data_IF_984210478799
#
_entry.id   IF_984210478799
#
_cell.length_a   1.000
_cell.length_b   1.000
_cell.length_c   1.000
_cell.angle_alpha   90.00
_cell.angle_beta   90.00
_cell.angle_gamma   90.00
#
_symmetry.space_group_name_H-M   'P 1'
#
loop_
_entity.id
_entity.type
_entity.pdbx_description
1 polymer ?
#
# COMPACT_ATOMS: atom_id res chain seq x y z
N UNK A 1 10.53 -4.96 -14.24
CA UNK A 1 10.46 -4.86 -13.11
C UNK A 1 11.01 -6.11 -12.20
N UNK A 2 11.35 -5.79 -11.24
CA UNK A 2 11.46 -7.66 -10.37
C UNK A 2 10.23 -7.28 -9.38
N UNK A 3 10.26 -8.19 -8.51
CA UNK A 3 9.17 -8.37 -7.30
C UNK A 3 10.23 -7.57 -5.79
N UNK A 4 11.30 -7.69 -5.79
CA UNK A 4 12.20 -6.33 -5.20
C UNK A 4 11.99 -5.16 -5.87
N UNK A 5 11.79 -4.59 -6.71
CA UNK A 5 11.71 -3.38 -7.40
C UNK A 5 10.07 -2.72 -6.63
N UNK A 6 9.22 -4.26 -6.97
CA UNK A 6 7.84 -3.82 -6.48
C UNK A 6 7.85 -3.45 -4.80
N UNK A 7 8.27 -4.21 -4.00
CA UNK A 7 8.49 -4.27 -2.62
C UNK A 7 8.94 -2.58 -2.43
N UNK A 8 10.26 -2.16 -2.54
CA UNK A 8 10.92 -1.28 -2.70
C UNK A 8 10.14 0.10 -3.02
N UNK A 9 9.44 0.59 -4.30
CA UNK A 9 8.27 1.09 -4.27
C UNK A 9 7.11 1.26 -3.91
N UNK A 10 6.85 0.17 -3.49
CA UNK A 10 5.45 0.07 -2.45
C UNK A 10 5.95 0.71 -0.71
N UNK A 11 7.41 0.32 -0.54
CA UNK A 11 7.90 0.83 1.23
C UNK A 11 8.04 1.96 0.53
N UNK A 12 8.40 2.51 0.03
CA UNK A 12 9.09 3.96 -0.27
C UNK A 12 8.00 5.13 -0.41
N UNK A 13 6.68 4.47 -1.43
CA UNK A 13 5.74 5.43 -1.54
C UNK A 13 4.72 5.28 -0.12
N UNK A 14 5.05 4.34 0.35
CA UNK A 14 4.31 4.40 1.97
C UNK A 14 4.83 5.44 2.65
N UNK A 15 5.67 5.22 3.05
CA UNK A 15 6.94 6.28 3.91
C UNK A 15 6.69 7.42 3.12
N UNK A 16 7.07 7.94 2.21
CA UNK A 16 6.53 9.11 1.43
C UNK A 16 4.91 9.55 1.56
N UNK A 17 4.21 9.10 1.64
CA UNK A 17 2.59 9.77 1.40
C UNK A 17 1.93 9.45 3.26
N UNK A 18 2.74 8.87 4.21
CA UNK A 18 2.62 8.81 5.57
C UNK A 18 3.44 10.22 5.74
N UNK A 19 4.08 10.57 5.81
CA UNK A 19 4.50 11.61 5.80
C UNK A 19 4.50 12.58 5.42
N UNK A 20 4.01 12.83 4.29
CA UNK A 20 3.33 13.87 3.58
C UNK A 20 2.09 14.46 4.18
N UNK A 21 1.41 13.30 4.32
CA UNK A 21 -0.12 13.21 5.07
C UNK A 21 -0.06 13.90 6.59
N UNK A 22 0.93 13.40 7.11
CA UNK A 22 0.96 13.31 8.26
C UNK A 22 1.64 15.07 8.58
N UNK A 23 2.75 15.95 7.61
CA UNK A 23 2.98 17.41 7.60
C UNK A 23 1.59 18.08 6.93
N UNK A 24 0.78 17.88 6.43
CA UNK A 24 -0.14 18.38 5.77
C UNK A 24 -0.89 18.14 6.53
N UNK A 25 -1.53 17.45 7.49
CA UNK A 25 -2.78 17.52 8.96
C UNK A 25 -2.27 17.97 9.72
N UNK A 26 -0.31 18.47 9.76
CA UNK A 26 -0.68 19.29 10.91
C UNK A 26 -0.84 20.67 10.40
N UNK A 27 0.01 20.65 9.54
CA UNK A 27 -0.18 22.74 9.04
C UNK A 27 -1.74 23.07 8.75
N UNK A 28 -2.92 22.10 8.63
CA UNK A 28 -4.58 22.41 8.70
C UNK A 28 -4.79 21.71 9.42
N UNK A 29 -4.12 21.72 10.46
CA UNK A 29 -4.83 21.76 11.95
C UNK A 29 -5.92 20.08 11.77
N UNK A 30 -5.79 19.33 11.05
CA UNK A 30 -6.48 18.36 10.71
C UNK A 30 -6.13 17.02 11.77
N UNK A 31 -7.15 16.49 12.54
CA UNK A 31 -7.03 14.99 13.36
C UNK A 31 -7.01 14.47 12.33
N UNK A 32 -5.70 13.55 12.46
CA UNK A 32 -5.73 11.88 11.76
C UNK A 32 -6.83 11.11 12.03
N UNK A 33 -7.18 10.84 10.52
CA UNK A 33 -8.50 10.06 9.89
C UNK A 33 -8.08 8.09 9.74
N UNK A 34 -8.46 7.11 10.46
CA UNK A 34 -8.51 5.58 9.76
C UNK A 34 -8.21 5.69 8.17
N UNK A 35 -9.39 6.62 7.55
CA UNK A 35 -10.01 6.21 6.26
C UNK A 35 -8.83 7.40 5.32
N UNK A 36 -8.02 8.04 5.69
CA UNK A 36 -6.86 8.84 5.07
C UNK A 36 -5.34 7.68 4.54
N UNK A 37 -5.56 6.82 5.99
CA UNK A 37 -4.44 6.01 6.16
C UNK A 37 -4.95 4.68 5.73
N UNK A 38 -5.88 4.52 5.21
CA UNK A 38 -6.41 3.21 4.09
C UNK A 38 -6.23 3.81 2.75
N UNK A 39 -6.85 4.66 2.51
CA UNK A 39 -6.03 5.96 1.50
C UNK A 39 -4.90 5.74 0.71
N UNK A 40 -4.36 5.94 1.67
CA UNK A 40 -2.63 6.08 1.43
C UNK A 40 -2.13 4.57 1.57
N UNK A 41 -2.52 3.37 1.80
CA UNK A 41 -2.28 1.93 1.76
C UNK A 41 -2.36 1.72 0.24
N UNK A 42 -3.67 2.18 0.04
CA UNK A 42 -4.39 1.40 -1.19
C UNK A 42 -3.26 2.41 -2.21
N UNK A 43 -2.96 3.49 -2.13
CA UNK A 43 -2.03 4.16 -3.22
C UNK A 43 -0.62 3.37 -3.36
N UNK A 44 -0.35 3.59 -2.26
CA UNK A 44 0.68 2.78 -2.55
C UNK A 44 0.62 1.40 -2.80
N UNK A 45 -0.16 0.45 -2.30
CA UNK A 45 -0.25 -0.88 -3.33
C UNK A 45 -0.63 -0.91 -4.72
N UNK A 46 -1.02 -0.22 -5.05
CA UNK A 46 -1.60 0.26 -6.66
C UNK A 46 -0.69 0.47 -7.61
N UNK A 47 -0.22 1.72 -7.23
CA UNK A 47 0.93 2.00 -8.04
C UNK A 47 2.25 1.17 -8.51
N UNK A 48 2.85 0.78 -7.48
CA UNK A 48 4.10 -0.15 -7.76
C UNK A 48 3.38 -1.53 -8.82
N UNK A 49 2.16 -1.99 -8.02
CA UNK A 49 1.17 -3.30 -8.77
C UNK A 49 1.59 -2.85 -10.35
N UNK A 50 0.73 -2.03 -10.75
CA UNK A 50 0.98 -1.16 -11.98
C UNK A 50 1.55 -0.94 -12.88
N UNK A 51 2.26 -0.68 -11.91
CA UNK A 51 3.80 0.49 -12.66
C UNK A 51 4.55 -1.25 -13.16
N UNK A 52 4.18 -2.43 -12.23
CA UNK A 52 5.05 -3.67 -12.53
C UNK A 52 4.66 -4.13 -13.94
N UNK A 53 3.04 -4.27 -13.87
CA UNK A 53 1.88 -4.50 -15.47
C UNK A 53 2.23 -3.93 -16.22
N UNK A 54 2.62 -2.65 -16.37
CA UNK A 54 3.45 -1.87 -18.02
C UNK A 54 4.61 -2.34 -18.14
N UNK A 55 5.30 -1.72 -17.32
CA UNK A 55 6.58 -2.58 -17.21
C UNK A 55 6.82 -3.68 -17.71
N UNK A 56 6.35 -5.25 -17.21
CA UNK A 56 6.69 -6.07 -17.89
C UNK A 56 5.82 -6.83 -19.00
N UNK A 57 4.87 -6.40 -19.30
CA UNK A 57 4.09 -6.38 -20.54
C UNK A 57 2.89 -7.38 -19.65
N UNK A 58 3.17 -7.75 -18.40
CA UNK A 58 2.05 -8.47 -17.46
C UNK A 58 1.36 -8.60 -16.17
N UNK A 59 1.28 -9.02 -16.12
CA UNK A 59 0.56 -9.31 -14.67
C UNK A 59 1.34 -10.68 -13.95
N UNK A 60 1.18 -10.27 -12.26
CA UNK A 60 2.08 -11.16 -11.27
C UNK A 60 1.40 -12.83 -11.49
N UNK A 61 2.43 -13.55 -11.50
CA UNK A 61 2.21 -15.27 -11.43
C UNK A 61 1.25 -15.88 -10.23
N UNK A 62 0.69 -16.62 -9.94
CA UNK A 62 0.33 -16.95 -8.85
C UNK A 62 1.14 -16.73 -7.56
N UNK A 63 2.38 -17.38 -7.74
CA UNK A 63 3.36 -17.40 -6.75
C UNK A 63 3.73 -15.88 -6.79
N UNK A 64 4.46 -14.92 -7.81
CA UNK A 64 4.91 -13.42 -7.34
C UNK A 64 3.51 -12.96 -6.73
N UNK A 65 2.12 -13.10 -7.14
CA UNK A 65 1.55 -12.69 -6.35
C UNK A 65 1.18 -12.82 -4.63
N UNK A 66 1.27 -13.82 -4.62
CA UNK A 66 1.33 -14.69 -3.15
C UNK A 66 2.54 -13.76 -2.28
N UNK A 67 3.79 -14.22 -2.60
CA UNK A 67 4.91 -13.56 -2.18
C UNK A 67 4.64 -11.45 -2.15
N UNK A 68 4.05 -10.81 -3.43
CA UNK A 68 3.71 -9.33 -3.26
C UNK A 68 2.97 -9.14 -1.57
N UNK A 69 2.50 -10.33 -1.76
CA UNK A 69 1.50 -9.87 -0.82
C UNK A 69 1.84 -9.94 0.60
N UNK A 70 2.24 -10.72 0.75
CA UNK A 70 2.86 -11.26 1.90
C UNK A 70 3.82 -10.53 2.33
N UNK A 71 4.67 -9.94 1.71
CA UNK A 71 6.11 -8.98 2.06
C UNK A 71 5.46 -7.55 1.76
N UNK A 72 4.21 -7.11 1.56
CA UNK A 72 3.69 -6.07 1.63
C UNK A 72 2.85 -5.56 2.94
N UNK A 73 2.27 -6.92 3.51
CA UNK A 73 1.84 -7.03 4.60
C UNK A 73 2.92 -7.27 6.13
N UNK A 74 4.12 -7.97 5.50
CA UNK A 74 4.75 -7.77 6.14
C UNK A 74 5.59 -6.44 6.80
N UNK A 75 6.00 -5.69 5.57
CA UNK A 75 6.29 -3.92 5.58
C UNK A 75 5.16 -3.80 5.98
N UNK A 76 4.18 -3.58 6.04
CA UNK A 76 2.93 -2.73 7.07
C UNK A 76 2.92 -2.62 8.21
N UNK A 77 3.02 -4.12 8.65
CA UNK A 77 2.99 -4.40 10.21
C UNK A 77 4.07 -3.84 10.66
N UNK A 78 5.83 -4.07 10.12
CA UNK A 78 6.67 -3.53 10.88
C UNK A 78 6.84 -1.90 10.53
N UNK A 79 6.38 -1.37 9.81
CA UNK A 79 6.19 -0.09 9.51
C UNK A 79 5.13 0.33 10.68
N UNK A 80 4.10 -0.48 10.68
CA UNK A 80 3.03 0.20 12.19
C UNK A 80 3.51 -0.16 13.44
N UNK A 81 4.41 -1.25 13.55
CA UNK A 81 5.50 -1.43 15.04
C UNK A 81 6.30 -0.08 15.13
N UNK A 82 6.95 -0.16 13.96
CA UNK A 82 8.18 1.29 14.04
C UNK A 82 7.19 2.64 14.40
N UNK A 83 6.44 3.38 14.00
CA UNK A 83 5.74 4.09 14.25
C UNK A 83 4.81 4.09 14.82
N UNK A 84 4.11 3.36 15.77
CA UNK A 84 2.94 3.35 16.26
C UNK A 84 3.44 3.34 18.07
N UNK A 85 4.56 2.13 17.77
CA UNK A 85 5.75 1.98 18.83
C UNK A 85 6.15 3.33 18.92
N UNK A 86 7.08 4.31 18.16
CA UNK A 86 8.14 4.88 18.40
C UNK A 86 7.08 6.12 18.82
N UNK A 87 5.41 6.98 18.50
CA UNK A 87 5.28 7.35 19.03
C UNK A 87 4.35 7.23 20.21
N UNK A 88 4.21 6.19 21.04
CA UNK A 88 3.66 5.86 21.86
C UNK A 88 4.87 5.99 22.83
N UNK A 89 6.18 5.18 22.73
CA UNK A 89 7.48 5.33 23.59
C UNK A 89 8.06 7.03 23.79
N UNK A 90 7.81 7.62 22.81
CA UNK A 90 8.46 9.75 22.24
C UNK A 90 7.32 10.31 23.64
N UNK A 91 6.22 10.00 23.38
CA UNK A 91 4.73 10.47 24.50
C UNK A 91 5.00 9.66 26.30
N UNK A 92 5.79 8.87 26.41
CA UNK A 92 5.81 8.54 27.23
C UNK A 92 4.68 7.17 27.73
N UNK A 93 3.94 6.99 27.08
CA UNK A 93 3.00 6.17 27.37
C UNK A 93 3.17 4.90 26.69
N UNK A 94 3.85 4.15 26.68
CA UNK A 94 4.44 2.71 26.01
C UNK A 94 3.30 1.65 26.84
N UNK A 95 2.93 1.00 26.14
CA UNK A 95 1.61 -0.22 26.55
C UNK A 95 2.10 -1.42 25.48
N UNK A 96 2.45 -2.53 26.24
CA UNK A 96 2.57 -3.49 24.79
C UNK A 96 1.12 -4.30 24.32
N UNK A 97 0.36 -3.96 25.27
CA UNK A 97 -1.12 -4.43 25.59
C UNK A 97 -2.08 -3.48 24.40
N UNK A 98 -2.07 -2.27 24.17
CA UNK A 98 -2.79 -1.80 23.28
C UNK A 98 -1.79 -1.47 22.10
N UNK A 99 -0.80 -1.77 21.81
CA UNK A 99 -0.17 -1.76 20.89
C UNK A 99 -0.18 -2.87 19.73
N UNK A 100 -0.16 -4.07 21.00
CA UNK A 100 -0.43 -5.29 19.96
C UNK A 100 -1.57 -5.64 19.40
N UNK A 101 -2.64 -5.13 20.63
CA UNK A 101 -4.40 -4.93 19.90
C UNK A 101 -4.47 -3.86 18.96
N UNK A 102 -3.37 -2.93 18.52
CA UNK A 102 -3.87 -2.11 17.39
C UNK A 102 -2.70 -2.51 16.26
N UNK A 103 -1.94 -3.39 16.38
CA UNK A 103 -0.83 -3.99 15.65
C UNK A 103 -2.30 -5.39 14.84
N UNK A 104 -2.63 -5.81 15.94
CA UNK A 104 -3.70 -7.13 15.29
C UNK A 104 -4.84 -6.93 14.31
N UNK A 105 -5.43 -5.71 15.18
CA UNK A 105 -6.71 -5.29 14.47
C UNK A 105 -6.74 -4.37 13.14
N UNK A 106 -5.98 -3.15 13.07
CA UNK A 106 -5.47 -2.83 12.12
C UNK A 106 -5.10 -3.24 11.18
N UNK A 107 -3.84 -4.52 11.80
CA UNK A 107 -3.39 -4.74 10.64
C UNK A 107 -3.62 -6.02 9.57
N UNK A 108 -4.84 -6.85 10.64
CA UNK A 108 -5.80 -7.65 9.86
C UNK A 108 -6.38 -6.81 8.75
N UNK A 109 -6.97 -5.55 9.03
CA UNK A 109 -8.14 -4.56 8.26
C UNK A 109 -6.81 -4.36 6.98
N UNK A 110 -5.96 -3.72 6.83
CA UNK A 110 -4.73 -3.47 6.26
C UNK A 110 -4.16 -4.49 5.67
N UNK A 111 -4.16 -5.74 5.87
CA UNK A 111 -4.11 -7.03 5.21
C UNK A 111 -5.13 -7.62 4.20
N UNK A 112 -6.30 -7.03 4.47
CA UNK A 112 -7.28 -7.80 3.66
C UNK A 112 -7.51 -6.71 2.86
N UNK A 113 -7.29 -5.18 2.76
CA UNK A 113 -6.74 -3.94 1.85
C UNK A 113 -5.80 -4.43 1.15
N UNK A 114 -4.61 -5.03 1.81
CA UNK A 114 -3.31 -5.45 0.68
C UNK A 114 -4.10 -6.08 -0.41
N UNK A 115 -4.28 -7.67 0.15
CA UNK A 115 -4.51 -8.23 -0.79
C UNK A 115 -5.69 -8.41 -1.65
N UNK A 116 -6.53 -7.37 -1.24
CA UNK A 116 -7.69 -7.14 -2.34
C UNK A 116 -7.61 -6.57 -3.53
N UNK A 117 -6.54 -4.93 -3.35
CA UNK A 117 -6.06 -4.21 -3.77
C UNK A 117 -4.94 -4.74 -4.92
N UNK A 118 -4.44 -5.65 -4.35
CA UNK A 118 -3.20 -6.45 -5.12
C UNK A 118 -3.99 -7.55 -6.24
N UNK A 119 -5.07 -8.16 -5.95
CA UNK A 119 -5.77 -8.41 -6.63
C UNK A 119 -6.03 -7.54 -7.75
N UNK A 120 -6.94 -6.30 -7.19
CA UNK A 120 -7.72 -5.35 -8.79
C UNK A 120 -6.88 -4.77 -9.47
N UNK A 121 -5.50 -4.94 -8.73
CA UNK A 121 -4.50 -4.31 -9.67
C UNK A 121 -4.18 -4.95 -11.20
N UNK A 122 -4.64 -6.26 -10.95
CA UNK A 122 -4.39 -6.63 -12.15
C UNK A 122 -5.70 -6.52 -13.39
N UNK A 123 -6.82 -6.71 -12.29
CA UNK A 123 -7.96 -6.17 -13.42
C UNK A 123 -7.97 -5.16 -14.22
N UNK A 124 -7.41 -3.99 -13.58
CA UNK A 124 -7.18 -2.49 -13.66
C UNK A 124 -6.13 -2.68 -14.78
N UNK A 125 -5.59 -3.70 -14.86
CA UNK A 125 -4.48 -3.37 -15.96
C UNK A 125 -4.99 -4.24 -17.07
N UNK A 126 -5.49 -5.23 -17.33
CA UNK A 126 -6.26 -5.55 -18.51
C UNK A 126 -7.35 -4.50 -18.99
N UNK A 127 -8.67 -3.94 -18.18
CA UNK A 127 -9.03 -2.96 -18.68
C UNK A 127 -8.26 -2.14 -18.98
N UNK A 128 -7.26 -1.41 -18.44
CA UNK A 128 -6.29 -0.55 -19.27
C UNK A 128 -6.04 -0.81 -20.57
N UNK A 129 -5.50 -1.94 -21.08
CA UNK A 129 -5.02 -2.36 -22.09
C UNK A 129 -6.35 -2.56 -23.19
N UNK A 130 -7.17 -3.09 -22.93
CA UNK A 130 -8.54 -3.06 -23.86
C UNK A 130 -9.06 -1.70 -24.14
N UNK A 131 -8.98 -1.07 -23.03
CA UNK A 131 -9.21 0.66 -23.76
C UNK A 131 -7.99 1.31 -24.85
N UNK A 132 -7.05 0.96 -24.23
CA UNK A 132 -5.95 1.59 -25.09
C UNK A 132 -6.34 0.60 -26.98
N UNK A 133 -6.14 -0.60 -26.92
CA UNK A 133 -6.27 -1.33 -28.22
C UNK A 133 -7.66 -0.79 -28.61
N UNK A 134 -8.98 -0.34 -27.61
CA UNK A 134 -9.91 0.44 -28.63
C UNK A 134 -9.65 1.84 -29.31
N UNK A 135 -8.48 2.48 -28.54
CA UNK A 135 -8.68 3.89 -28.99
C UNK A 135 -7.92 3.85 -30.24
N UNK A 136 -6.85 3.12 -30.41
CA UNK A 136 -6.20 2.28 -31.41
C UNK A 136 -7.05 2.17 -32.89
N UNK A 137 -7.47 1.43 -32.44
CA UNK A 137 -8.72 0.98 -33.46
C UNK A 137 -9.46 1.88 -34.04
N UNK A 138 -9.89 2.85 -33.44
CA UNK A 138 -11.05 4.16 -33.56
C UNK A 138 -10.16 5.55 -34.52
N UNK A 139 -8.51 5.49 -33.87
CA UNK A 139 -8.14 6.27 -34.34
C UNK A 139 -6.82 6.46 -35.81
N UNK A 140 -7.35 4.77 -36.36
CA UNK A 140 -7.22 4.51 -37.69
C UNK A 140 -8.25 5.04 -38.33
#
# INVERSE_FOLDING_TARGET
MTISGVLRRFFLAYVVLIIVVAVAFQLLGIASSSGVNVGILIGAVLWPCLAFAEKNGRYFTPAEKKTVVWSMIAINLALQLVVGGGAMAAEGKFSAGPLLFALVFVGLIHSVAIYFFVGQAGKMYVKQQEAKAKKLAKGN
#
